data_IF_827334219235
#
_entry.id   IF_827334219235
#
_cell.length_a   1.000
_cell.length_b   1.000
_cell.length_c   1.000
_cell.angle_alpha   90.00
_cell.angle_beta   90.00
_cell.angle_gamma   90.00
#
_symmetry.space_group_name_H-M   'P 1'
#
loop_
_entity.id
_entity.type
_entity.pdbx_description
1 polymer ?
#
# COMPACT_ATOMS: atom_id res chain seq x y z
N UNK A 1 -20.03 34.62 13.48
CA UNK A 1 -20.06 33.03 13.03
C UNK A 1 -18.96 32.35 13.66
N UNK A 2 -18.79 31.08 13.95
CA UNK A 2 -17.52 30.39 14.29
C UNK A 2 -17.17 29.48 12.82
N UNK A 3 -16.26 29.79 12.59
CA UNK A 3 -15.83 29.09 11.19
C UNK A 3 -15.64 27.76 11.78
N UNK A 4 -16.57 26.51 11.29
CA UNK A 4 -16.16 25.43 11.24
C UNK A 4 -15.35 24.74 11.11
N UNK A 5 -14.24 23.89 11.80
CA UNK A 5 -13.31 23.76 11.89
C UNK A 5 -13.26 22.48 11.11
N UNK A 6 -13.41 22.28 9.92
CA UNK A 6 -13.61 21.34 9.24
C UNK A 6 -12.63 20.24 9.48
N UNK A 7 -12.96 19.04 10.19
CA UNK A 7 -11.96 17.76 11.27
C UNK A 7 -11.20 17.33 9.45
N UNK A 8 -10.00 17.86 9.71
CA UNK A 8 -9.10 17.59 8.82
C UNK A 8 -8.92 16.28 8.60
N UNK A 9 -9.71 15.33 8.41
CA UNK A 9 -9.82 13.87 8.38
C UNK A 9 -8.91 13.37 7.04
N UNK A 10 -7.70 14.01 6.85
CA UNK A 10 -6.62 13.45 6.34
C UNK A 10 -6.19 12.40 7.57
N UNK A 11 -6.22 10.97 6.86
CA UNK A 11 -5.65 9.54 7.82
C UNK A 11 -4.21 10.02 7.67
N UNK A 12 -3.68 9.99 8.84
CA UNK A 12 -2.80 9.97 8.85
C UNK A 12 -2.13 8.62 9.01
N UNK A 13 -0.76 8.49 8.69
CA UNK A 13 -0.27 7.32 8.44
C UNK A 13 1.14 7.35 9.37
N UNK A 14 0.95 6.83 10.95
CA UNK A 14 2.33 7.33 11.62
C UNK A 14 2.58 8.60 11.52
N UNK A 15 1.71 9.85 12.06
CA UNK A 15 1.83 10.94 12.00
C UNK A 15 2.38 11.52 10.66
N UNK A 16 2.51 11.05 9.51
CA UNK A 16 2.75 11.70 8.71
C UNK A 16 1.25 11.81 7.48
N UNK A 17 1.24 12.80 6.89
CA UNK A 17 -0.05 12.69 5.68
C UNK A 17 -0.07 11.93 5.00
N UNK A 18 -1.27 11.40 4.45
CA UNK A 18 -1.40 9.88 3.43
C UNK A 18 -2.04 10.96 2.10
N UNK A 19 -1.49 10.60 1.20
CA UNK A 19 -2.36 10.71 -0.31
C UNK A 19 -2.62 9.16 -0.86
N UNK A 20 -3.97 9.42 -1.19
CA UNK A 20 -4.38 8.01 -2.17
C UNK A 20 -4.23 7.94 -3.22
N UNK A 21 -3.38 6.95 -3.45
CA UNK A 21 -3.36 5.74 -4.88
C UNK A 21 -4.75 5.41 -5.63
N UNK A 22 -5.31 5.75 -6.38
CA UNK A 22 -5.93 4.97 -6.98
C UNK A 22 -5.81 4.68 -7.97
N UNK A 23 -5.63 3.23 -8.54
CA UNK A 23 -5.18 2.57 -9.75
C UNK A 23 -5.78 1.51 -10.48
N UNK A 24 -6.51 1.41 -11.49
CA UNK A 24 -7.00 0.19 -12.42
C UNK A 24 -5.71 -0.89 -12.94
N UNK A 25 -5.84 -2.02 -12.85
CA UNK A 25 -5.21 -3.07 -13.03
C UNK A 25 -6.04 -4.13 -13.22
N UNK A 26 -4.97 -5.61 -13.96
CA UNK A 26 -6.30 -6.27 -14.53
C UNK A 26 -6.47 -7.10 -12.74
N UNK A 27 -7.67 -7.79 -13.34
CA UNK A 27 -8.36 -8.56 -12.13
C UNK A 27 -7.46 -9.81 -11.72
N UNK A 28 -7.03 -10.63 -12.74
CA UNK A 28 -6.06 -11.60 -12.59
C UNK A 28 -4.77 -10.83 -11.62
N UNK A 29 -4.11 -10.02 -11.71
CA UNK A 29 -3.65 -9.43 -10.72
C UNK A 29 -3.58 -9.25 -9.90
N UNK A 30 -4.84 -8.46 -9.33
CA UNK A 30 -5.25 -8.57 -7.83
C UNK A 30 -5.70 -9.66 -7.11
N UNK A 31 -6.08 -10.85 -7.69
CA UNK A 31 -6.17 -11.88 -7.48
C UNK A 31 -5.08 -12.96 -6.86
N UNK A 32 -3.92 -12.64 -7.66
CA UNK A 32 -2.57 -13.26 -7.50
C UNK A 32 -2.09 -12.49 -6.18
N UNK A 33 -2.67 -11.31 -6.16
CA UNK A 33 -2.02 -10.53 -4.79
C UNK A 33 -3.14 -10.88 -3.33
N UNK A 34 -4.05 -11.05 -3.81
CA UNK A 34 -4.96 -11.51 -2.76
C UNK A 34 -4.10 -13.31 -2.21
N UNK A 35 -4.48 -14.49 -2.95
CA UNK A 35 -3.77 -15.62 -2.76
C UNK A 35 -2.25 -15.16 -1.82
N UNK A 36 -1.18 -14.60 -2.31
CA UNK A 36 0.21 -14.47 -2.02
C UNK A 36 -0.10 -14.03 -0.27
N UNK A 37 -0.68 -12.63 -0.08
CA UNK A 37 -0.93 -12.13 1.15
C UNK A 37 -2.05 -13.10 2.24
N UNK A 38 -3.11 -13.94 1.28
CA UNK A 38 -3.45 -14.72 2.20
C UNK A 38 -5.11 -14.16 2.50
N UNK A 39 -5.34 -13.86 1.71
CA UNK A 39 -6.63 -12.54 1.42
C UNK A 39 -7.64 -14.01 2.21
N UNK A 40 -7.64 -15.06 1.41
CA UNK A 40 -9.09 -15.75 1.29
C UNK A 40 -8.76 -17.17 2.09
N UNK A 41 -7.45 -17.26 2.70
CA UNK A 41 -7.02 -18.34 3.68
C UNK A 41 -7.42 -18.28 5.00
N UNK A 42 -8.34 -18.92 5.69
CA UNK A 42 -8.44 -19.12 7.12
C UNK A 42 -7.19 -19.75 7.19
N UNK A 43 -6.34 -19.22 8.38
CA UNK A 43 -5.16 -20.26 9.13
C UNK A 43 -4.13 -19.09 9.51
N UNK A 44 -3.08 -19.49 9.67
CA UNK A 44 -1.34 -18.84 10.51
C UNK A 44 -1.21 -18.52 8.98
N UNK A 45 -1.20 -16.91 9.04
CA UNK A 45 -1.04 -16.30 7.73
C UNK A 45 0.74 -15.95 8.61
N UNK A 46 2.17 -16.35 7.26
CA UNK A 46 3.31 -15.98 7.60
C UNK A 46 3.33 -15.37 6.62
N UNK A 47 2.62 -14.07 5.76
CA UNK A 47 2.80 -13.23 5.01
C UNK A 47 3.04 -11.74 5.70
N UNK A 48 3.81 -10.98 5.90
CA UNK A 48 4.24 -9.50 6.70
C UNK A 48 3.19 -8.71 6.76
N UNK A 49 2.48 -8.65 5.14
CA UNK A 49 1.29 -8.02 4.67
C UNK A 49 -0.05 -8.50 5.26
N UNK A 50 -0.23 -9.83 5.85
CA UNK A 50 -1.86 -10.35 6.82
C UNK A 50 -2.95 -9.72 6.56
N UNK A 51 -2.81 -10.22 4.97
CA UNK A 51 -4.53 -9.82 4.08
C UNK A 51 -4.18 -8.10 3.89
N UNK A 52 -3.32 -7.26 4.14
CA UNK A 52 -3.78 -5.62 3.84
C UNK A 52 -3.06 -5.50 2.35
N UNK A 53 -4.10 -5.51 1.27
CA UNK A 53 -3.73 -5.23 0.33
C UNK A 53 -3.11 -3.57 -0.25
N UNK A 54 -3.18 -2.69 0.57
CA UNK A 54 -2.47 -1.36 0.66
C UNK A 54 -0.95 -1.16 1.42
N UNK A 55 -0.86 -2.18 2.55
CA UNK A 55 0.51 -2.40 2.54
C UNK A 55 1.39 -3.04 2.08
N UNK A 56 0.92 -4.37 1.11
CA UNK A 56 1.96 -5.12 -0.01
C UNK A 56 2.35 -3.90 -0.89
N UNK A 57 1.13 -3.13 -1.54
CA UNK A 57 1.18 -2.20 -2.34
C UNK A 57 2.24 -1.04 -2.07
N UNK A 58 2.67 -0.87 -0.60
CA UNK A 58 3.08 0.12 -0.42
C UNK A 58 4.45 -0.15 -0.41
N UNK A 59 4.61 -1.39 0.60
CA UNK A 59 5.93 -2.08 0.42
C UNK A 59 6.92 -2.27 -0.66
N UNK A 60 6.11 -2.96 -1.94
CA UNK A 60 5.84 -3.27 -3.43
C UNK A 60 6.40 -1.48 -4.04
N UNK A 61 6.23 -0.89 -3.82
CA UNK A 61 6.33 0.70 -4.11
C UNK A 61 7.87 0.94 -3.66
N UNK A 62 7.44 0.87 -2.22
CA UNK A 62 9.34 1.34 -1.87
C UNK A 62 10.26 0.46 -2.14
N UNK A 63 10.35 -0.60 -2.00
CA UNK A 63 11.35 -1.79 -2.86
C UNK A 63 11.27 -1.90 -4.50
N UNK A 64 10.73 -1.12 -4.64
CA UNK A 64 11.01 -0.89 -6.77
C UNK A 64 11.72 0.33 -6.59
N UNK A 65 11.06 1.25 -5.77
CA UNK A 65 11.77 2.96 -6.00
C UNK A 65 13.11 2.31 -5.57
N UNK A 66 13.50 1.99 -4.47
CA UNK A 66 14.63 1.47 -3.85
C UNK A 66 15.89 0.71 -4.97
N UNK A 67 15.16 -0.32 -5.51
CA UNK A 67 16.00 -1.37 -6.51
C UNK A 67 16.09 0.09 -7.93
N UNK A 68 15.32 0.81 -8.06
CA UNK A 68 15.16 1.45 -9.21
C UNK A 68 16.50 2.40 -9.22
N UNK A 69 16.45 3.36 -7.95
CA UNK A 69 17.29 4.54 -7.80
C UNK A 69 18.76 3.58 -6.96
N UNK A 70 18.88 2.70 -6.68
CA UNK A 70 20.58 1.85 -6.46
C UNK A 70 20.65 1.55 -7.98
N UNK A 71 19.74 1.07 -8.53
CA UNK A 71 20.37 0.75 -10.39
C UNK A 71 20.22 1.60 -11.60
N UNK A 72 20.20 3.24 -11.37
CA UNK A 72 20.60 4.58 -11.61
C UNK A 72 22.24 4.63 -11.40
N UNK A 73 22.71 4.36 -10.85
CA UNK A 73 24.10 5.28 -10.86
C UNK A 73 24.95 4.23 -11.41
N UNK A 74 24.92 3.12 -12.57
CA UNK A 74 25.42 3.03 -14.00
C UNK A 74 25.10 3.30 -15.16
N UNK A 75 24.91 4.78 -15.62
CA UNK A 75 25.01 5.18 -17.30
C UNK A 75 25.14 6.46 -17.50
#
# INVERSE_FOLDING_TARGET
>A
MPASEKKNTNRYFNGVETTRLIVTVESGLVAQVDDLIGTHRYGDISHPCRRNRAEFVRQAIAEKLTRDSLGTTEA
#
